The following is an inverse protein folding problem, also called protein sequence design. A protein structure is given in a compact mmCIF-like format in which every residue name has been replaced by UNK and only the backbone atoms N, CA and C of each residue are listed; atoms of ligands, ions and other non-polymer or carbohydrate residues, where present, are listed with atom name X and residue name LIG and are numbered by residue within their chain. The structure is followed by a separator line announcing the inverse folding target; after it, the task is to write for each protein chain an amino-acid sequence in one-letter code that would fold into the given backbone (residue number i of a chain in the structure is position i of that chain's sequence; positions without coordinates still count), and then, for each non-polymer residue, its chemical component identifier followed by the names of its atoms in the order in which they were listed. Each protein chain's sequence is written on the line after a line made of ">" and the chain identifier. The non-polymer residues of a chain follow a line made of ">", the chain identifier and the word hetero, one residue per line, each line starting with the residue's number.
data_IF_221174239613
#
_entry.id   IF_221174239613
#
_cell.length_a   1.000
_cell.length_b   1.000
_cell.length_c   1.000
_cell.angle_alpha   90.00
_cell.angle_beta   90.00
_cell.angle_gamma   90.00
#
_symmetry.space_group_name_H-M   'P 1'
#
loop_
_entity.id
_entity.type
_entity.pdbx_description
1 polymer ?
#
# COMPACT_ATOMS: atom_id res chain seq x y z
N UNK A 1 41.53 43.36 -43.84
CA UNK A 1 40.15 44.17 -43.56
C UNK A 1 39.78 45.34 -42.84
N UNK A 2 39.97 44.93 -41.36
CA UNK A 2 39.51 45.52 -40.40
C UNK A 2 40.91 46.96 -39.91
N UNK A 3 42.32 46.33 -39.99
CA UNK A 3 43.40 47.29 -40.17
C UNK A 3 43.59 48.49 -41.27
N UNK A 4 43.10 47.61 -42.18
CA UNK A 4 43.40 48.86 -43.84
C UNK A 4 41.64 50.09 -43.33
N UNK A 5 40.88 49.79 -42.51
CA UNK A 5 39.96 50.46 -42.59
C UNK A 5 40.41 51.54 -41.40
N UNK A 6 41.11 50.68 -40.15
CA UNK A 6 41.81 52.05 -38.90
C UNK A 6 42.42 52.61 -39.71
N UNK A 7 43.53 52.43 -40.87
CA UNK A 7 44.63 53.36 -41.47
C UNK A 7 43.94 54.42 -42.14
N UNK A 8 42.37 53.98 -43.38
CA UNK A 8 42.25 54.82 -44.03
C UNK A 8 40.94 56.25 -42.55
N UNK A 9 41.07 55.90 -41.82
CA UNK A 9 40.51 56.26 -40.71
C UNK A 9 41.42 57.06 -39.85
N UNK A 10 42.27 56.94 -39.41
CA UNK A 10 42.91 57.66 -39.36
C UNK A 10 44.31 58.68 -40.10
N UNK A 11 44.17 58.53 -41.20
CA UNK A 11 44.77 59.57 -42.40
C UNK A 11 43.91 60.37 -42.38
N UNK A 12 42.23 60.14 -43.01
CA UNK A 12 41.31 61.34 -42.55
C UNK A 12 41.56 62.14 -41.44
N UNK A 13 41.90 61.91 -40.13
CA UNK A 13 41.48 62.66 -38.71
C UNK A 13 43.18 63.18 -38.83
N UNK A 14 44.14 62.73 -39.53
CA UNK A 14 45.41 63.66 -39.53
C UNK A 14 45.56 65.14 -39.58
N UNK A 15 44.70 66.03 -40.11
CA UNK A 15 44.33 67.19 -39.89
C UNK A 15 44.13 67.33 -38.49
N UNK A 16 43.60 67.24 -37.58
CA UNK A 16 43.44 67.16 -36.12
C UNK A 16 44.05 66.65 -35.27
N UNK A 17 45.01 66.07 -35.36
CA UNK A 17 46.61 64.97 -34.61
C UNK A 17 47.60 65.73 -34.71
N UNK A 18 48.72 66.45 -33.49
CA UNK A 18 49.74 66.53 -34.16
C UNK A 18 50.84 65.22 -34.29
N UNK A 19 51.95 65.41 -35.22
CA UNK A 19 52.18 64.98 -35.79
C UNK A 19 52.72 63.20 -35.24
N UNK A 20 53.24 63.75 -34.02
CA UNK A 20 53.59 62.20 -33.58
C UNK A 20 53.02 61.68 -32.58
N UNK A 21 51.42 61.45 -33.01
CA UNK A 21 50.66 60.53 -32.50
C UNK A 21 49.90 59.70 -33.15
N UNK A 22 49.88 59.64 -34.54
CA UNK A 22 49.44 58.63 -34.96
C UNK A 22 49.90 56.67 -34.88
N UNK A 23 51.31 56.80 -34.64
CA UNK A 23 52.16 55.69 -34.39
C UNK A 23 51.57 55.15 -33.23
N UNK A 24 51.26 55.71 -31.87
CA UNK A 24 50.82 55.56 -30.75
C UNK A 24 49.64 55.08 -30.40
N UNK A 25 48.81 55.46 -31.62
CA UNK A 25 47.08 55.57 -31.52
C UNK A 25 46.97 53.72 -32.62
N UNK A 26 47.73 54.12 -33.86
CA UNK A 26 48.08 52.52 -34.04
C UNK A 26 48.21 51.36 -33.40
N UNK A 27 49.48 51.53 -32.48
CA UNK A 27 50.04 50.59 -31.41
C UNK A 27 48.51 50.51 -30.53
N UNK A 28 48.00 51.45 -29.86
CA UNK A 28 47.11 51.20 -29.03
C UNK A 28 45.57 50.50 -29.60
N UNK A 29 45.48 50.57 -30.72
CA UNK A 29 44.43 50.02 -31.36
C UNK A 29 44.51 48.71 -31.52
N UNK A 30 45.89 48.55 -32.34
CA UNK A 30 46.37 46.67 -32.78
C UNK A 30 46.48 46.04 -31.69
N UNK A 31 46.49 46.59 -30.20
CA UNK A 31 46.92 45.94 -29.13
C UNK A 31 45.73 45.80 -28.35
N UNK A 32 45.06 46.53 -28.41
CA UNK A 32 43.28 46.15 -27.75
C UNK A 32 42.57 45.46 -28.74
N UNK A 33 41.68 46.90 -29.78
CA UNK A 33 40.70 46.32 -30.73
C UNK A 33 41.02 45.24 -31.42
N UNK A 34 42.17 45.19 -32.15
CA UNK A 34 42.40 44.12 -33.44
C UNK A 34 42.49 42.58 -32.75
N UNK A 35 43.50 42.36 -31.68
CA UNK A 35 44.01 41.18 -30.88
C UNK A 35 43.03 40.76 -30.36
N UNK A 36 41.84 41.56 -29.78
CA UNK A 36 41.01 41.17 -28.92
C UNK A 36 39.79 40.53 -29.69
N UNK A 37 39.22 40.81 -31.22
CA UNK A 37 38.78 40.39 -32.59
C UNK A 37 39.27 39.02 -32.91
N UNK A 38 40.71 39.22 -33.22
CA UNK A 38 40.82 37.75 -33.60
C UNK A 38 40.71 37.17 -32.43
N UNK A 39 41.10 37.28 -31.38
CA UNK A 39 40.76 35.92 -30.29
C UNK A 39 39.11 36.03 -30.49
N UNK A 40 38.08 36.76 -30.24
CA UNK A 40 37.17 36.48 -30.90
C UNK A 40 36.33 36.07 -31.85
N UNK A 41 37.00 35.69 -33.10
CA UNK A 41 36.91 35.50 -33.93
C UNK A 41 37.65 33.99 -34.10
N UNK A 42 38.29 33.72 -33.33
CA UNK A 42 39.09 32.22 -33.35
C UNK A 42 38.19 31.52 -32.48
N UNK A 43 37.50 31.81 -31.05
CA UNK A 43 36.46 31.16 -30.37
C UNK A 43 35.35 31.16 -30.46
N UNK A 44 34.97 31.62 -31.28
CA UNK A 44 32.91 31.50 -31.87
C UNK A 44 33.22 31.41 -33.20
N UNK A 45 34.32 31.57 -33.96
CA UNK A 45 33.75 31.14 -35.50
C UNK A 45 35.12 29.79 -35.75
N UNK A 46 35.83 29.23 -34.99
CA UNK A 46 36.79 27.81 -35.57
C UNK A 46 35.60 27.00 -34.76
N UNK A 47 35.13 26.07 -35.33
CA UNK A 47 34.69 24.47 -34.66
C UNK A 47 36.16 23.70 -34.11
N UNK A 48 35.36 23.81 -32.70
CA UNK A 48 36.54 22.78 -31.76
C UNK A 48 35.98 21.64 -31.92
N UNK A 49 36.71 20.66 -31.51
CA UNK A 49 36.64 19.22 -31.25
C UNK A 49 36.59 18.95 -29.55
N UNK A 50 35.32 18.63 -29.11
CA UNK A 50 34.01 18.86 -28.12
C UNK A 50 34.70 17.39 -27.85
N UNK A 51 35.92 16.62 -27.07
CA UNK A 51 34.99 15.42 -26.04
C UNK A 51 34.24 15.50 -25.92
N UNK A 52 33.47 15.31 -25.70
CA UNK A 52 32.38 15.11 -24.73
C UNK A 52 31.86 13.54 -24.47
N UNK A 53 32.28 13.43 -22.97
CA UNK A 53 32.16 11.95 -22.46
C UNK A 53 30.45 11.97 -21.97
N UNK A 54 29.61 10.89 -22.64
CA UNK A 54 27.99 10.68 -22.88
C UNK A 54 28.13 10.11 -21.73
N UNK A 55 27.45 9.59 -20.60
CA UNK A 55 27.00 8.18 -19.52
C UNK A 55 25.57 8.43 -19.98
N UNK A 56 25.06 6.69 -20.55
CA UNK A 56 24.14 6.29 -20.03
C UNK A 56 23.53 5.73 -18.82
N UNK A 57 22.53 6.47 -17.99
CA UNK A 57 22.11 5.64 -16.75
C UNK A 57 20.25 5.81 -17.04
N UNK A 58 19.89 4.33 -16.68
CA UNK A 58 18.38 3.98 -17.00
C UNK A 58 18.26 4.07 -15.44
N UNK A 59 16.80 4.90 -15.46
CA UNK A 59 16.06 4.85 -14.39
C UNK A 59 15.05 4.47 -14.19
N UNK A 60 14.75 3.24 -13.37
CA UNK A 60 13.29 2.16 -13.32
C UNK A 60 12.86 3.19 -12.84
N UNK A 61 11.17 3.61 -13.76
CA UNK A 61 10.65 4.21 -12.74
C UNK A 61 9.28 2.97 -11.92
N UNK A 62 8.91 3.56 -10.57
CA UNK A 62 7.63 2.83 -10.40
C UNK A 62 6.28 2.50 -11.03
N UNK A 63 6.03 1.63 -10.71
CA UNK A 63 4.58 1.10 -11.51
C UNK A 63 3.45 2.19 -10.70
N UNK A 64 2.89 2.77 -12.16
CA UNK A 64 2.13 4.17 -12.09
C UNK A 64 0.77 3.31 -11.11
N UNK A 65 0.42 4.46 -9.84
CA UNK A 65 -0.35 4.08 -9.09
C UNK A 65 -2.11 3.80 -9.72
N UNK A 66 -2.78 2.79 -9.28
CA UNK A 66 -4.33 2.78 -9.55
C UNK A 66 -4.75 4.33 -9.23
N UNK A 67 -5.83 4.26 -10.01
CA UNK A 67 -6.52 5.35 -10.25
C UNK A 67 -7.55 5.50 -8.87
N UNK A 68 -7.75 6.84 -8.50
CA UNK A 68 -8.36 6.68 -7.06
C UNK A 68 -9.86 5.88 -7.28
N UNK A 69 -10.46 6.08 -8.18
CA UNK A 69 -11.81 5.07 -8.11
C UNK A 69 -11.89 3.61 -8.24
N UNK A 70 -10.19 2.91 -8.30
CA UNK A 70 -10.12 1.70 -7.82
C UNK A 70 -10.00 1.96 -6.13
N UNK A 71 -10.26 3.06 -4.88
CA UNK A 71 -9.74 3.22 -4.12
C UNK A 71 -11.02 3.09 -3.47
N UNK A 72 -11.04 2.07 -2.15
CA UNK A 72 -12.50 2.14 -1.35
C UNK A 72 -12.72 3.28 -0.11
N UNK A 73 -13.00 3.74 0.47
CA UNK A 73 -13.84 5.10 1.11
C UNK A 73 -13.01 4.07 2.46
N UNK A 74 -12.50 5.20 3.50
CA UNK A 74 -11.78 4.41 4.51
C UNK A 74 -12.17 4.37 5.27
N UNK A 75 -13.70 4.77 5.67
CA UNK A 75 -14.83 3.99 6.79
C UNK A 75 -15.18 2.85 6.42
N UNK A 76 -15.56 2.59 4.98
CA UNK A 76 -16.27 1.28 4.45
C UNK A 76 -15.09 0.20 4.68
N UNK A 77 -13.49 0.67 4.37
CA UNK A 77 -12.42 -0.60 4.54
C UNK A 77 -12.34 -0.49 6.17
N UNK A 78 -12.45 0.34 6.98
CA UNK A 78 -12.35 -0.18 8.47
C UNK A 78 -13.36 -0.84 8.91
N UNK A 79 -14.42 -0.83 8.28
CA UNK A 79 -16.34 -1.37 8.88
C UNK A 79 -15.78 -2.94 8.34
N UNK A 80 -15.08 -3.23 6.95
CA UNK A 80 -15.09 -4.48 6.24
C UNK A 80 -14.04 -5.21 7.54
N UNK A 81 -12.62 -4.21 7.62
CA UNK A 81 -11.78 -4.61 8.29
C UNK A 81 -12.53 -5.08 9.98
N UNK A 82 -13.25 -4.55 10.39
CA UNK A 82 -13.91 -5.00 12.03
C UNK A 82 -14.26 -6.27 11.92
N UNK A 83 -15.66 -6.34 10.68
CA UNK A 83 -16.57 -7.43 10.56
C UNK A 83 -15.11 -8.87 10.00
N UNK A 84 -14.52 -8.27 9.31
CA UNK A 84 -13.11 -9.81 9.14
C UNK A 84 -12.78 -9.90 10.29
N UNK A 85 -12.27 -9.55 11.16
CA UNK A 85 -11.99 -9.39 12.89
C UNK A 85 -12.53 -10.10 13.48
N UNK A 86 -13.78 -10.04 13.61
CA UNK A 86 -14.95 -10.55 14.14
C UNK A 86 -15.12 -11.64 13.94
N UNK A 87 -15.48 -12.06 12.34
CA UNK A 87 -15.89 -13.35 12.15
C UNK A 87 -14.40 -14.59 12.14
N UNK A 88 -12.90 -13.98 12.18
CA UNK A 88 -12.10 -13.86 12.53
C UNK A 88 -11.76 -14.90 13.64
N UNK A 89 -12.29 -14.49 14.88
CA UNK A 89 -12.17 -14.60 16.35
C UNK A 89 -13.30 -15.78 16.39
N UNK A 90 -14.93 -15.24 15.72
CA UNK A 90 -15.45 -16.48 16.01
C UNK A 90 -15.18 -17.82 15.10
N UNK A 91 -14.70 -17.99 14.19
CA UNK A 91 -13.61 -19.21 13.69
C UNK A 91 -12.69 -19.48 14.77
N UNK A 92 -11.88 -18.88 15.51
CA UNK A 92 -10.72 -18.89 16.20
C UNK A 92 -11.52 -19.88 17.24
N UNK A 93 -12.30 -19.56 17.69
CA UNK A 93 -13.03 -19.72 19.07
C UNK A 93 -13.67 -20.90 18.79
N UNK A 94 -14.31 -21.19 17.91
CA UNK A 94 -14.87 -22.58 17.24
C UNK A 94 -13.78 -23.87 17.04
N UNK A 95 -12.45 -23.40 16.32
CA UNK A 95 -11.40 -24.24 16.31
C UNK A 95 -10.72 -24.52 17.58
N UNK A 96 -10.63 -23.65 18.43
CA UNK A 96 -9.95 -23.82 19.93
C UNK A 96 -10.70 -24.72 20.82
N UNK A 97 -11.66 -25.10 20.78
CA UNK A 97 -13.02 -25.48 21.42
C UNK A 97 -12.90 -27.30 20.44
N UNK A 98 -12.69 -27.41 19.56
CA UNK A 98 -12.27 -28.36 18.85
C UNK A 98 -11.20 -28.93 19.29
N UNK A 99 -10.25 -28.65 19.09
CA UNK A 99 -8.68 -29.01 19.56
C UNK A 99 -9.26 -29.55 21.05
N UNK A 100 -9.50 -28.40 22.01
CA UNK A 100 -9.79 -28.78 22.91
C UNK A 100 -10.31 -30.16 23.47
N UNK A 101 -10.88 -30.44 22.60
CA UNK A 101 -12.09 -31.89 22.54
C UNK A 101 -11.55 -33.42 22.92
N UNK A 102 -10.75 -32.60 21.21
CA UNK A 102 -9.74 -33.79 20.91
C UNK A 102 -8.61 -34.00 21.74
N UNK A 103 -7.60 -32.94 22.07
CA UNK A 103 -7.09 -33.27 23.02
C UNK A 103 -7.21 -33.73 24.61
N UNK A 104 -8.23 -33.39 25.15
CA UNK A 104 -8.80 -34.21 26.23
C UNK A 104 -9.96 -35.57 26.11
N UNK A 105 -9.94 -35.66 24.75
CA UNK A 105 -10.31 -37.24 24.18
C UNK A 105 -8.97 -38.29 24.34
N UNK A 106 -7.72 -37.25 23.77
CA UNK A 106 -6.54 -38.40 23.86
C UNK A 106 -5.88 -38.79 25.08
N UNK A 107 -5.95 -38.00 25.90
CA UNK A 107 -6.09 -37.85 27.48
C UNK A 107 -6.71 -38.88 28.27
N UNK A 108 -7.58 -38.88 27.43
CA UNK A 108 -8.81 -39.88 28.81
C UNK A 108 -8.32 -41.00 27.71
N UNK A 109 -8.43 -41.17 26.56
CA UNK A 109 -7.52 -43.11 25.85
C UNK A 109 -6.03 -43.22 26.97
N UNK A 110 -5.24 -42.48 26.53
CA UNK A 110 -3.81 -42.68 27.24
C UNK A 110 -4.03 -42.85 28.96
N UNK A 111 -5.05 -42.30 29.52
CA UNK A 111 -5.63 -42.50 30.94
C UNK A 111 -6.27 -43.79 31.07
N UNK A 112 -7.17 -44.01 30.68
CA UNK A 112 -7.81 -45.76 30.26
C UNK A 112 -6.37 -46.85 29.74
N UNK A 113 -5.48 -46.53 28.74
CA UNK A 113 -4.81 -47.36 28.38
C UNK A 113 -3.70 -47.90 29.77
N UNK A 114 -3.07 -46.49 30.36
CA UNK A 114 -2.34 -46.56 31.63
C UNK A 114 -2.91 -47.86 32.81
N UNK A 115 -4.20 -47.33 32.59
CA UNK A 115 -5.14 -48.32 33.84
C UNK A 115 -5.12 -49.91 33.82
N UNK A 116 -5.45 -49.96 32.21
CA UNK A 116 -5.58 -51.00 31.45
C UNK A 116 -4.31 -51.80 31.77
N UNK A 117 -2.51 -51.14 31.43
CA UNK A 117 -1.72 -51.93 31.55
C UNK A 117 -1.41 -52.08 33.12
N UNK A 118 -1.69 -51.41 34.09
CA UNK A 118 -1.17 -51.70 35.18
C UNK A 118 -2.08 -52.87 35.77
N UNK A 119 -3.55 -52.84 35.35
CA UNK A 119 -4.59 -53.76 35.95
C UNK A 119 -3.70 -55.48 35.36
N UNK A 120 -2.97 -55.31 34.32
CA UNK A 120 -2.70 -56.34 33.13
C UNK A 120 -1.25 -56.71 34.18
N UNK A 121 -0.60 -55.71 35.17
CA UNK A 121 0.67 -56.48 35.27
C UNK A 121 0.10 -56.75 37.07
N UNK A 122 -1.14 -56.50 37.67
CA UNK A 122 -1.76 -56.85 38.45
C UNK A 122 -2.31 -58.30 38.65
N UNK A 123 -2.69 -59.10 37.47
CA UNK A 123 -3.52 -59.92 36.62
C UNK A 123 -3.54 -60.93 38.13
N UNK A 124 -2.33 -61.37 39.00
CA UNK A 124 -2.29 -62.46 39.68
C UNK A 124 -2.82 -62.11 41.12
N UNK A 125 -3.52 -60.72 41.57
CA UNK A 125 -3.56 -60.31 42.77
C UNK A 125 -4.59 -59.56 42.49
N UNK A 126 -5.77 -60.27 41.88
CA UNK A 126 -7.09 -59.05 41.65
C UNK A 126 -8.17 -59.23 43.27
N UNK A 127 -7.62 -58.17 44.08
CA UNK A 127 -8.41 -58.02 44.99
C UNK A 127 -10.11 -56.99 44.88
N UNK A 128 -10.70 -57.05 45.70
CA UNK A 128 -12.41 -56.49 45.40
C UNK A 128 -11.98 -55.18 45.44
N UNK A 129 -10.69 -54.63 46.56
CA UNK A 129 -10.97 -53.40 47.15
C UNK A 129 -9.71 -52.92 45.86
N UNK A 130 -9.14 -53.38 45.19
CA UNK A 130 -8.10 -52.63 44.21
C UNK A 130 -9.13 -52.43 42.91
N UNK A 131 -9.81 -53.59 42.72
CA UNK A 131 -11.24 -53.23 41.46
C UNK A 131 -11.90 -52.02 42.25
N UNK A 132 -12.00 -51.92 43.12
CA UNK A 132 -13.28 -50.59 43.28
C UNK A 132 -12.63 -49.46 43.49
N UNK A 133 -11.39 -49.10 43.53
CA UNK A 133 -10.65 -47.91 43.59
C UNK A 133 -10.06 -47.59 42.45
N UNK A 134 -10.01 -48.50 41.22
CA UNK A 134 -9.66 -48.63 40.14
C UNK A 134 -10.42 -47.70 39.22
N UNK A 135 -12.09 -48.38 39.52
CA UNK A 135 -13.35 -48.11 39.51
C UNK A 135 -13.80 -46.38 39.77
N UNK A 136 -13.45 -46.14 40.54
CA UNK A 136 -13.48 -44.94 41.30
C UNK A 136 -12.91 -44.05 40.95
N UNK A 137 -11.83 -44.09 40.43
CA UNK A 137 -10.31 -43.76 39.68
C UNK A 137 -10.59 -43.49 38.16
N UNK A 138 -11.40 -44.31 37.70
CA UNK A 138 -11.77 -43.93 36.23
C UNK A 138 -13.12 -43.00 36.17
N UNK A 139 -13.95 -43.67 37.14
CA UNK A 139 -15.02 -42.16 36.65
C UNK A 139 -14.51 -41.00 37.08
N UNK A 140 -14.05 -40.66 38.55
CA UNK A 140 -13.89 -39.22 38.89
C UNK A 140 -12.78 -38.95 37.56
N UNK A 141 -11.86 -39.84 37.06
CA UNK A 141 -11.20 -38.72 35.69
C UNK A 141 -12.26 -38.40 34.66
N UNK A 142 -13.57 -39.09 34.46
CA UNK A 142 -14.40 -39.23 33.43
C UNK A 142 -15.41 -37.98 33.86
N UNK A 143 -15.53 -37.67 34.97
CA UNK A 143 -16.45 -36.58 35.52
C UNK A 143 -15.86 -35.43 35.71
N UNK A 144 -14.34 -35.39 35.76
CA UNK A 144 -13.60 -33.94 36.13
C UNK A 144 -13.34 -34.13 34.25
N UNK A 145 -13.05 -34.57 32.81
CA UNK A 145 -12.63 -34.17 32.11
C UNK A 145 -13.99 -33.83 31.34
N UNK A 146 -15.64 -34.48 32.14
CA UNK A 146 -16.69 -34.03 31.31
C UNK A 146 -17.05 -32.54 31.78
N UNK A 147 -16.82 -32.42 33.27
CA UNK A 147 -16.81 -30.98 33.83
C UNK A 147 -16.19 -30.17 33.07
N UNK A 148 -14.65 -30.27 32.98
CA UNK A 148 -14.07 -29.23 32.19
C UNK A 148 -14.64 -29.03 30.43
N UNK A 149 -14.88 -30.26 29.43
CA UNK A 149 -15.40 -29.67 28.67
C UNK A 149 -16.57 -28.76 28.67
N UNK A 150 -17.47 -29.09 29.76
CA UNK A 150 -18.78 -28.46 29.29
C UNK A 150 -18.77 -27.13 29.92
N UNK A 151 -17.81 -27.17 31.14
CA UNK A 151 -17.03 -25.27 32.00
C UNK A 151 -16.69 -24.45 30.54
N UNK A 152 -16.23 -25.03 29.53
CA UNK A 152 -15.15 -24.57 28.58
C UNK A 152 -16.32 -24.38 27.31
N UNK A 153 -17.03 -24.95 27.14
CA UNK A 153 -18.17 -25.23 25.99
C UNK A 153 -19.26 -24.40 26.42
N UNK A 154 -19.63 -24.28 27.78
CA UNK A 154 -20.00 -22.94 28.31
C UNK A 154 -19.73 -21.37 28.27
N UNK A 155 -18.66 -21.40 28.45
CA UNK A 155 -17.76 -20.53 28.50
C UNK A 155 -17.90 -19.80 26.69
N UNK A 156 -17.46 -20.78 26.02
CA UNK A 156 -17.45 -20.45 24.86
C UNK A 156 -18.49 -20.02 23.94
N UNK A 157 -19.56 -20.67 24.02
CA UNK A 157 -20.84 -20.21 23.53
C UNK A 157 -21.13 -18.67 24.05
N UNK A 158 -20.79 -18.54 25.29
CA UNK A 158 -21.15 -16.68 25.56
C UNK A 158 -20.59 -15.94 24.51
N UNK A 159 -19.02 -16.25 24.64
CA UNK A 159 -18.11 -15.74 24.12
C UNK A 159 -18.51 -15.48 21.96
N UNK A 160 -18.64 -16.43 21.57
CA UNK A 160 -19.39 -16.58 20.22
C UNK A 160 -20.24 -15.24 20.16
N UNK A 161 -21.31 -15.88 20.96
CA UNK A 161 -22.69 -15.15 21.18
C UNK A 161 -22.60 -13.67 21.34
N UNK A 162 -21.43 -13.51 22.48
CA UNK A 162 -20.94 -11.92 22.56
C UNK A 162 -20.39 -11.39 20.78
N UNK A 163 -19.61 -12.04 20.42
CA UNK A 163 -18.97 -11.87 18.73
C UNK A 163 -19.73 -11.72 17.97
N UNK A 164 -21.21 -12.51 18.09
CA UNK A 164 -21.89 -12.49 17.44
C UNK A 164 -23.01 -11.00 17.16
N UNK A 165 -23.73 -10.89 18.33
CA UNK A 165 -24.13 -9.67 19.29
C UNK A 165 -23.73 -8.16 18.75
N UNK A 166 -22.09 -8.21 18.54
CA UNK A 166 -21.25 -7.00 18.01
C UNK A 166 -21.29 -7.08 16.55
N UNK A 167 -20.97 -8.20 15.91
CA UNK A 167 -21.17 -8.24 14.34
C UNK A 167 -22.70 -7.35 13.87
N UNK A 168 -23.56 -8.08 14.26
CA UNK A 168 -25.12 -8.11 14.08
C UNK A 168 -24.72 -6.38 14.43
N UNK A 169 -24.87 -6.03 15.56
CA UNK A 169 -24.78 -4.60 15.98
C UNK A 169 -24.47 -3.43 15.03
N UNK A 170 -22.99 -4.36 14.36
CA UNK A 170 -22.18 -3.27 13.36
C UNK A 170 -23.24 -3.79 12.07
N UNK A 171 -23.53 -4.49 11.69
CA UNK A 171 -24.50 -5.11 10.45
C UNK A 171 -25.69 -4.01 10.48
N UNK A 172 -25.99 -3.35 11.50
CA UNK A 172 -27.07 -2.64 11.61
C UNK A 172 -26.73 -1.04 11.40
N UNK A 173 -25.72 -0.86 11.61
CA UNK A 173 -24.92 0.82 11.11
C UNK A 173 -23.75 0.37 10.49
N UNK A 174 -24.25 1.09 9.16
CA UNK A 174 -23.56 0.69 7.59
C UNK A 174 -22.71 2.08 7.75
N UNK A 175 -21.70 2.11 7.37
CA UNK A 175 -21.39 3.24 7.18
C UNK A 175 -21.97 3.82 5.70
N UNK A 176 -22.19 5.14 5.36
CA UNK A 176 -22.81 5.42 4.61
C UNK A 176 -21.80 5.54 3.41
N UNK A 177 -22.25 5.40 1.76
CA UNK A 177 -21.39 5.10 0.81
C UNK A 177 -21.32 6.54 0.31
N UNK A 178 -19.86 7.14 0.58
CA UNK A 178 -19.92 8.57 -0.36
C UNK A 178 -19.05 8.33 -1.96
N UNK A 179 -19.45 8.71 -2.74
CA UNK A 179 -21.01 10.05 -2.69
C UNK A 179 -22.24 9.56 -2.71
N UNK A 180 -23.03 9.85 -1.67
CA UNK A 180 -24.36 9.27 -1.09
C UNK A 180 -25.19 9.73 -2.71
N UNK A 181 -25.59 8.16 -3.06
CA UNK A 181 -26.82 7.69 -4.02
C UNK A 181 -27.30 9.30 -4.57
N UNK A 182 -26.99 9.88 -6.11
CA UNK A 182 -27.88 11.35 -6.53
C UNK A 182 -29.46 10.57 -6.03
N UNK A 183 -29.95 11.19 -5.65
CA UNK A 183 -31.66 11.39 -5.84
C UNK A 183 -31.83 11.35 -7.06
N UNK A 184 -32.50 10.02 -7.56
CA UNK A 184 -32.77 10.43 -9.13
C UNK A 184 -34.16 11.05 -9.57
N UNK A 185 -34.07 12.46 -9.64
CA UNK A 185 -34.80 13.12 -9.68
C UNK A 185 -35.36 13.27 -11.41
N UNK A 186 -36.71 12.77 -11.46
CA UNK A 186 -37.53 12.73 -12.34
C UNK A 186 -37.31 13.55 -13.89
N UNK A 187 -36.24 13.19 -14.72
CA UNK A 187 -35.64 14.14 -15.89
C UNK A 187 -36.49 12.94 -16.87
N UNK A 188 -37.52 12.53 -16.76
CA UNK A 188 -38.43 11.87 -17.82
C UNK A 188 -39.43 12.72 -18.20
N UNK A 189 -39.50 13.87 -17.46
CA UNK A 189 -41.04 15.05 -17.70
C UNK A 189 -40.73 16.15 -18.58
N UNK A 190 -39.61 16.48 -19.09
CA UNK A 190 -39.60 17.59 -20.20
C UNK A 190 -39.30 17.15 -21.34
N UNK A 191 -39.27 16.20 -21.64
CA UNK A 191 -39.00 15.84 -23.58
C UNK A 191 -40.12 14.94 -24.15
N UNK A 192 -41.59 14.93 -23.81
CA UNK A 192 -42.88 14.32 -24.71
C UNK A 192 -43.39 15.81 -24.73
N UNK A 193 -43.16 17.04 -24.91
CA UNK A 193 -43.64 18.24 -25.04
C UNK A 193 -43.67 18.69 -26.63
N UNK A 194 -42.43 18.74 -26.85
CA UNK A 194 -41.47 19.01 -28.39
C UNK A 194 -42.37 17.95 -29.36
N UNK A 195 -42.90 16.93 -29.25
CA UNK A 195 -43.45 15.91 -30.50
C UNK A 195 -44.71 16.22 -30.68
N UNK A 196 -45.75 17.06 -29.79
CA UNK A 196 -46.85 16.36 -30.31
C UNK A 196 -47.15 18.06 -31.26
N UNK A 197 -46.41 18.96 -31.71
CA UNK A 197 -46.51 19.99 -32.51
C UNK A 197 -46.29 19.56 -33.86
N UNK A 198 -45.44 18.58 -34.24
CA UNK A 198 -45.00 18.43 -35.63
C UNK A 198 -46.09 17.26 -36.58
N UNK A 199 -47.30 16.88 -35.65
CA UNK A 199 -48.26 16.05 -36.62
C UNK A 199 -49.38 16.57 -36.86
N UNK A 200 -49.69 17.90 -36.74
CA UNK A 200 -51.10 18.41 -37.23
C UNK A 200 -51.22 19.60 -38.57
N UNK A 201 -49.87 19.24 -39.48
CA UNK A 201 -49.92 19.89 -40.80
C UNK A 201 -49.23 18.60 -41.36
N UNK A 202 -49.88 17.52 -42.30
CA UNK A 202 -50.24 17.15 -43.12
C UNK A 202 -51.48 16.64 -43.23
#
# INVERSE_FOLDING_TARGET
>A
QAICVLKDKLVACEPKLSPFKPCVLCEYFYNTLIRHYQLYQFVLCRERDVEQTSAHLEICVPPQPLPLMAGINAEVWHYQQQLAALSAAEVEKRTNMLLLRETLHLEREHMLQRAYDELKSQAEILDRQILETLVKGVIGTQIQALQEILQTEIQTTFEILELRLQKRALILNPPVPYPPPFPLEERAKKSTKAQEQKKKKK
#
